data_IF_797436788187
#
_entry.id   IF_797436788187
#
_cell.length_a   1.000
_cell.length_b   1.000
_cell.length_c   1.000
_cell.angle_alpha   90.00
_cell.angle_beta   90.00
_cell.angle_gamma   90.00
#
_symmetry.space_group_name_H-M   'P 1'
#
loop_
_entity.id
_entity.type
_entity.pdbx_description
1 polymer ?
#
# COMPACT_ATOMS: atom_id res chain seq x y z
N UNK A 1 -15.22 -18.89 -12.60
CA UNK A 1 -14.27 -18.97 -12.01
C UNK A 1 -13.35 -18.88 -12.56
N UNK A 2 -12.61 -18.01 -12.02
CA UNK A 2 -11.52 -16.89 -12.41
C UNK A 2 -10.72 -17.09 -13.37
N UNK A 3 -10.55 -16.18 -14.53
CA UNK A 3 -9.31 -16.33 -15.10
C UNK A 3 -7.59 -16.00 -14.27
N UNK A 4 -7.16 -17.12 -13.64
CA UNK A 4 -5.71 -16.99 -13.47
C UNK A 4 -5.03 -16.73 -13.98
N UNK A 5 -4.50 -14.98 -14.22
CA UNK A 5 -3.57 -14.62 -15.15
C UNK A 5 -1.85 -15.65 -14.40
N UNK A 6 -1.10 -16.55 -15.72
CA UNK A 6 -0.23 -17.52 -15.47
C UNK A 6 0.97 -16.79 -14.51
N UNK A 7 0.52 -15.55 -15.54
CA UNK A 7 2.25 -14.21 -14.79
C UNK A 7 1.63 -14.25 -13.12
N UNK A 8 0.69 -13.89 -12.71
CA UNK A 8 0.48 -13.54 -11.69
C UNK A 8 0.55 -14.77 -10.12
N UNK A 9 0.11 -15.76 -10.63
CA UNK A 9 0.32 -17.18 -9.96
C UNK A 9 1.99 -17.62 -9.63
N UNK A 10 2.57 -17.27 -10.62
CA UNK A 10 3.84 -17.43 -10.60
C UNK A 10 4.76 -16.46 -9.94
N UNK A 11 4.35 -15.02 -9.83
CA UNK A 11 4.78 -13.84 -9.12
C UNK A 11 4.39 -14.29 -7.78
N UNK A 12 3.33 -14.30 -7.54
CA UNK A 12 2.44 -14.88 -6.25
C UNK A 12 3.56 -16.38 -5.39
N UNK A 13 3.55 -17.39 -6.16
CA UNK A 13 4.41 -18.25 -5.77
C UNK A 13 6.39 -18.28 -5.76
N UNK A 14 6.49 -16.88 -6.43
CA UNK A 14 7.92 -16.45 -6.05
C UNK A 14 8.14 -16.01 -5.00
N UNK A 15 7.32 -15.34 -4.38
CA UNK A 15 7.55 -13.93 -3.42
C UNK A 15 7.10 -14.96 -2.08
N UNK A 16 6.19 -15.61 -2.11
CA UNK A 16 5.56 -17.05 -1.21
C UNK A 16 6.44 -18.09 -0.76
N UNK A 17 7.92 -18.16 -1.21
CA UNK A 17 8.44 -19.47 -1.10
C UNK A 17 8.45 -19.76 -0.04
N UNK A 18 8.68 -21.09 0.75
CA UNK A 18 8.77 -21.33 2.14
C UNK A 18 10.00 -21.12 2.50
N UNK A 19 10.76 -21.73 1.19
CA UNK A 19 12.38 -21.13 2.19
C UNK A 19 12.93 -19.46 1.69
N UNK A 20 14.18 -19.80 2.25
CA UNK A 20 14.71 -18.10 1.70
C UNK A 20 14.44 -17.21 2.80
N UNK A 21 14.87 -15.57 2.49
CA UNK A 21 14.85 -14.40 3.04
C UNK A 21 12.88 -14.15 3.94
N UNK A 22 13.40 -13.41 4.24
CA UNK A 22 12.22 -12.84 4.88
C UNK A 22 11.57 -11.89 2.93
N UNK A 23 10.42 -11.77 3.21
CA UNK A 23 9.76 -10.71 1.84
C UNK A 23 10.58 -9.33 2.12
N UNK A 24 11.68 -9.21 0.85
CA UNK A 24 12.44 -7.94 0.95
C UNK A 24 11.41 -6.98 0.00
N UNK A 25 12.03 -6.02 0.20
CA UNK A 25 11.48 -4.87 -0.93
C UNK A 25 11.68 -5.01 -2.83
N UNK A 26 12.81 -6.59 -2.69
CA UNK A 26 13.44 -6.65 -3.98
C UNK A 26 12.05 -7.68 -4.22
N UNK A 27 12.02 -8.40 -3.74
CA UNK A 27 11.06 -9.89 -3.88
C UNK A 27 9.67 -9.36 -3.90
N UNK A 28 9.54 -7.80 -3.40
CA UNK A 28 7.93 -7.24 -3.75
C UNK A 28 7.94 -6.88 -5.16
N UNK A 29 9.46 -6.69 -6.29
CA UNK A 29 9.17 -5.94 -7.38
C UNK A 29 8.45 -7.08 -8.59
N UNK A 30 8.23 -8.14 -8.24
CA UNK A 30 8.04 -8.89 -8.95
C UNK A 30 6.15 -8.87 -8.84
N UNK A 31 5.44 -8.41 -7.68
CA UNK A 31 4.18 -8.32 -7.39
C UNK A 31 3.67 -6.70 -7.69
N UNK A 32 4.90 -5.60 -7.68
CA UNK A 32 4.19 -4.40 -8.11
C UNK A 32 3.56 -4.11 -9.07
N UNK A 33 3.74 -5.03 -10.43
CA UNK A 33 3.65 -3.81 -11.60
C UNK A 33 2.02 -4.61 -11.27
N UNK A 34 1.72 -5.86 -10.80
CA UNK A 34 0.04 -6.07 -10.72
C UNK A 34 -0.72 -5.09 -9.39
N UNK A 35 0.33 -4.59 -8.27
CA UNK A 35 -0.24 -3.96 -7.03
C UNK A 35 -0.57 -2.47 -7.90
N UNK A 36 0.54 -1.81 -9.03
CA UNK A 36 0.27 -0.88 -9.69
C UNK A 36 -1.22 -0.15 -10.16
N UNK A 37 -1.72 -1.21 -11.34
CA UNK A 37 -2.34 -1.72 -11.69
C UNK A 37 -4.19 -1.98 -10.82
N UNK A 38 -4.67 -0.76 -10.82
CA UNK A 38 -6.09 -0.92 -9.89
C UNK A 38 -6.80 -2.44 -10.38
N UNK A 39 -7.00 -2.74 -11.70
CA UNK A 39 -7.39 -3.61 -12.35
C UNK A 39 -7.07 -5.07 -11.67
N UNK A 40 -5.82 -5.23 -11.19
CA UNK A 40 -5.51 -6.83 -10.40
C UNK A 40 -5.00 -6.16 -9.37
N UNK A 41 -5.41 -5.13 -8.21
CA UNK A 41 -5.15 -5.30 -6.63
C UNK A 41 -5.87 -6.52 -6.15
N UNK A 42 -7.22 -6.54 -6.41
CA UNK A 42 -8.09 -7.32 -6.00
C UNK A 42 -7.56 -8.99 -6.34
N UNK A 43 -7.05 -9.22 -7.79
CA UNK A 43 -5.99 -10.47 -7.93
C UNK A 43 -5.18 -11.29 -6.82
N UNK A 44 -4.70 -9.94 -6.81
CA UNK A 44 -3.11 -9.96 -6.11
C UNK A 44 -3.92 -10.40 -4.97
N UNK A 45 -4.47 -10.24 -3.89
CA UNK A 45 -4.68 -10.20 -2.99
C UNK A 45 -5.52 -12.07 -2.42
N UNK A 46 -6.38 -12.36 -3.24
CA UNK A 46 -7.23 -13.04 -3.99
C UNK A 46 -5.97 -14.19 -3.98
N UNK A 47 -4.88 -14.33 -4.81
CA UNK A 47 -4.70 -14.85 -5.12
C UNK A 47 -3.13 -15.55 -3.85
N UNK A 48 -3.06 -14.44 -3.15
CA UNK A 48 -2.24 -14.58 -1.87
C UNK A 48 -3.15 -15.66 -1.04
N UNK A 49 -4.40 -15.12 -0.66
CA UNK A 49 -5.22 -15.92 0.27
C UNK A 49 -5.11 -17.39 -0.09
N UNK A 50 -5.42 -17.56 -1.50
CA UNK A 50 -5.97 -18.96 -2.34
C UNK A 50 -4.24 -19.97 -1.93
N UNK A 51 -3.40 -18.72 -2.01
CA UNK A 51 -1.67 -19.17 -1.93
C UNK A 51 -1.76 -19.78 -0.08
N UNK A 52 -1.79 -18.90 0.56
CA UNK A 52 -1.66 -19.57 2.12
C UNK A 52 -2.85 -20.36 2.53
N UNK A 53 -4.06 -20.60 2.06
CA UNK A 53 -4.93 -21.98 2.41
C UNK A 53 -4.56 -23.02 1.13
N UNK A 54 -3.25 -22.96 0.52
CA UNK A 54 -2.96 -24.27 -0.49
C UNK A 54 -2.16 -25.00 0.57
N UNK A 55 -2.75 -26.87 0.24
CA UNK A 55 -2.38 -27.68 0.95
C UNK A 55 -0.53 -28.56 0.16
N UNK A 56 -0.21 -29.00 1.16
CA UNK A 56 -0.02 -28.92 3.07
C UNK A 56 0.20 -27.24 2.79
N UNK A 57 -0.21 -26.89 4.30
CA UNK A 57 -0.35 -25.63 4.91
C UNK A 57 0.85 -25.61 5.93
N UNK A 58 1.70 -24.13 5.33
CA UNK A 58 2.68 -24.03 5.53
C UNK A 58 2.71 -22.99 6.38
N UNK A 59 3.33 -22.95 7.77
CA UNK A 59 3.66 -20.98 8.02
C UNK A 59 4.47 -20.35 7.38
N UNK A 60 5.44 -20.15 6.92
CA UNK A 60 6.49 -20.05 6.49
C UNK A 60 5.83 -19.07 5.36
N UNK A 61 5.13 -19.67 4.08
CA UNK A 61 4.20 -19.29 3.79
C UNK A 61 3.44 -18.05 3.65
N UNK A 62 2.90 -18.89 5.38
CA UNK A 62 1.87 -17.91 5.77
C UNK A 62 2.25 -16.46 6.36
N UNK A 63 3.20 -16.69 7.39
CA UNK A 63 4.38 -15.14 7.71
C UNK A 63 4.48 -14.57 6.97
N UNK A 64 4.63 -14.38 5.29
CA UNK A 64 5.21 -14.05 4.23
C UNK A 64 3.89 -13.47 3.92
N UNK A 65 3.07 -14.28 3.18
CA UNK A 65 1.48 -13.76 2.97
C UNK A 65 1.31 -12.64 4.18
N UNK A 66 1.32 -12.67 5.60
CA UNK A 66 0.59 -11.59 6.44
C UNK A 66 1.81 -10.65 6.18
N UNK A 67 2.74 -10.43 5.99
CA UNK A 67 4.26 -9.57 5.65
C UNK A 67 3.90 -8.88 4.33
N UNK A 68 3.45 -9.14 3.55
CA UNK A 68 2.92 -8.71 2.61
C UNK A 68 1.77 -7.84 2.47
N UNK A 69 0.65 -8.88 3.33
CA UNK A 69 -0.67 -7.79 3.40
C UNK A 69 -0.09 -6.27 4.39
N UNK A 70 0.97 -6.42 5.23
CA UNK A 70 1.41 -5.74 6.21
C UNK A 70 2.37 -4.17 5.66
N UNK A 71 2.67 -4.91 4.55
CA UNK A 71 3.92 -3.95 3.51
C UNK A 71 2.80 -3.15 2.22
N UNK A 72 1.52 -3.61 1.93
CA UNK A 72 1.02 -3.36 0.85
C UNK A 72 -0.66 -2.61 1.10
N UNK A 73 -0.95 -3.06 2.22
CA UNK A 73 -2.64 -2.98 2.36
C UNK A 73 -3.18 -1.33 2.23
N UNK A 74 -2.42 -0.86 2.58
CA UNK A 74 -2.87 0.53 2.87
C UNK A 74 -2.29 1.29 2.06
N UNK A 75 -1.41 0.72 1.12
CA UNK A 75 -0.53 1.94 -0.37
C UNK A 75 -1.38 1.30 -1.06
N UNK A 76 -2.27 -0.07 -1.56
CA UNK A 76 -2.88 -0.43 -2.15
C UNK A 76 -3.90 -0.86 -2.31
N UNK A 77 -5.37 -0.11 -1.76
CA UNK A 77 -6.17 -0.49 -1.17
C UNK A 77 -7.37 -1.65 -1.80
N UNK A 78 -7.28 -2.90 -2.05
CA UNK A 78 -8.37 -3.16 -2.63
C UNK A 78 -9.89 -2.91 -2.41
N UNK A 79 -10.57 -3.96 -2.99
CA UNK A 79 -12.37 -3.39 -3.00
C UNK A 79 -12.65 -4.13 -1.74
N UNK A 80 -13.96 -3.50 -1.44
CA UNK A 80 -14.51 -4.02 0.05
C UNK A 80 -14.61 -5.28 0.15
N UNK A 81 -15.20 -6.22 -1.07
CA UNK A 81 -15.39 -7.36 -0.83
C UNK A 81 -13.97 -8.58 -0.37
N UNK A 82 -12.89 -7.92 -1.21
CA UNK A 82 -11.80 -8.16 -0.24
C UNK A 82 -11.15 -8.05 0.52
N UNK A 83 -11.57 -6.87 0.83
CA UNK A 83 -10.92 -6.66 2.49
C UNK A 83 -11.67 -7.34 3.60
N UNK A 84 -13.41 -7.82 3.00
CA UNK A 84 -13.87 -8.75 3.81
C UNK A 84 -13.21 -10.38 3.85
N UNK A 85 -12.87 -10.88 3.30
CA UNK A 85 -12.12 -11.85 2.57
C UNK A 85 -11.15 -11.82 3.11
N UNK A 86 -10.03 -10.60 3.48
CA UNK A 86 -8.77 -10.44 4.26
C UNK A 86 -9.16 -10.51 6.22
N UNK A 87 -10.16 -10.12 6.26
CA UNK A 87 -10.66 -10.44 7.32
C UNK A 87 -10.84 -11.70 7.97
N UNK A 88 -11.87 -12.14 7.15
CA UNK A 88 -12.37 -13.47 7.04
C UNK A 88 -10.87 -14.36 7.62
N UNK A 89 -10.14 -14.26 6.62
CA UNK A 89 -8.56 -14.77 6.53
C UNK A 89 -7.82 -14.70 7.53
N UNK A 90 -7.95 -13.55 8.40
CA UNK A 90 -6.95 -13.37 9.52
C UNK A 90 -7.47 -13.81 10.69
N UNK A 91 -8.97 -14.33 10.59
CA UNK A 91 -9.49 -14.64 11.71
C UNK A 91 -9.44 -16.19 11.57
N UNK A 92 -9.59 -16.68 10.42
CA UNK A 92 -10.08 -18.23 10.61
C UNK A 92 -8.64 -18.58 10.54
N UNK A 93 -7.34 -18.76 9.62
CA UNK A 93 -6.56 -19.27 9.40
C UNK A 93 -5.14 -19.70 10.68
N UNK A 94 -5.24 -18.37 12.25
CA UNK A 94 -5.07 -18.94 13.29
C UNK A 94 -5.23 -20.22 14.43
N UNK A 95 -6.58 -20.90 13.80
CA UNK A 95 -7.37 -21.67 13.82
C UNK A 95 -7.20 -23.06 13.44
N UNK A 96 -7.02 -22.81 11.85
CA UNK A 96 -6.52 -24.16 11.04
C UNK A 96 -4.68 -24.07 11.52
N UNK A 97 -4.20 -23.48 11.73
CA UNK A 97 -2.43 -23.57 11.91
C UNK A 97 -2.07 -23.02 13.34
N UNK A 98 -1.66 -24.02 13.91
CA UNK A 98 -0.89 -23.95 15.27
C UNK A 98 0.58 -22.44 15.50
N UNK A 99 0.16 -21.24 15.13
CA UNK A 99 1.00 -20.21 15.01
C UNK A 99 1.72 -20.10 16.45
N UNK A 100 3.15 -19.57 16.17
CA UNK A 100 3.80 -18.83 17.22
C UNK A 100 3.00 -17.85 17.86
N UNK A 101 3.55 -17.13 19.04
CA UNK A 101 2.70 -15.67 19.65
C UNK A 101 3.78 -14.64 18.73
N UNK A 102 4.41 -14.65 18.02
CA UNK A 102 5.06 -13.68 16.57
C UNK A 102 4.12 -13.75 15.55
N UNK A 103 3.79 -14.80 15.06
CA UNK A 103 3.15 -14.89 13.88
C UNK A 103 1.80 -14.41 14.26
N UNK A 104 0.72 -14.53 15.21
CA UNK A 104 -0.06 -14.05 15.87
C UNK A 104 -0.17 -12.43 16.51
N UNK A 105 0.93 -11.95 16.35
CA UNK A 105 1.37 -10.58 16.58
C UNK A 105 0.98 -9.97 15.35
N UNK A 106 1.16 -10.59 14.40
CA UNK A 106 1.68 -9.72 12.76
C UNK A 106 0.21 -10.48 12.03
N UNK A 107 -0.70 -10.83 12.27
CA UNK A 107 -2.34 -11.20 12.14
C UNK A 107 -2.66 -10.30 12.39
N UNK A 108 -2.80 -9.90 13.96
CA UNK A 108 -3.32 -9.09 14.64
C UNK A 108 -3.11 -7.78 14.33
N UNK A 109 -1.96 -7.49 13.66
CA UNK A 109 -1.39 -6.10 13.17
C UNK A 109 -2.25 -6.17 11.64
N UNK A 110 -1.96 -7.06 11.24
CA UNK A 110 -2.80 -7.12 9.74
C UNK A 110 -4.49 -6.97 9.42
N UNK A 111 -4.74 -7.72 10.62
CA UNK A 111 -6.32 -7.21 10.49
C UNK A 111 -6.62 -5.78 10.81
N UNK A 112 -6.01 -5.07 12.31
CA UNK A 112 -6.09 -3.88 12.11
C UNK A 112 -5.47 -2.98 11.21
N UNK A 113 -5.46 -3.52 10.19
CA UNK A 113 -5.12 -2.84 8.69
C UNK A 113 -6.19 -2.95 7.76
N UNK A 114 -6.73 -3.87 7.88
CA UNK A 114 -8.36 -4.25 7.10
C UNK A 114 -9.22 -3.25 7.59
N UNK A 115 -9.25 -3.72 9.16
CA UNK A 115 -10.34 -2.68 9.37
C UNK A 115 -10.20 -1.15 8.95
N UNK A 116 -8.85 -0.56 9.39
CA UNK A 116 -8.27 1.14 8.83
C UNK A 116 -8.96 1.03 6.99
N UNK A 117 -8.51 -0.01 6.41
CA UNK A 117 -8.52 0.37 4.85
C UNK A 117 -10.02 0.46 4.54
N UNK A 118 -10.72 -0.82 5.34
CA UNK A 118 -12.25 -0.64 5.47
C UNK A 118 -12.91 0.67 5.37
N UNK A 119 -12.27 1.34 6.53
CA UNK A 119 -13.14 2.19 7.25
C UNK A 119 -12.93 3.60 5.97
N UNK A 120 -11.43 3.61 5.18
CA UNK A 120 -11.03 4.35 4.49
C UNK A 120 -12.03 4.48 3.34
N UNK A 121 -12.54 2.96 2.66
CA UNK A 121 -13.49 2.98 1.51
C UNK A 121 -14.83 3.11 2.12
N UNK A 122 -15.64 3.16 2.93
CA UNK A 122 -16.37 3.67 3.66
C UNK A 122 -16.38 4.89 3.58
N UNK A 123 -16.02 6.02 4.44
CA UNK A 123 -15.86 7.37 4.35
C UNK A 123 -15.40 7.75 2.82
N UNK A 124 -14.70 7.11 1.41
CA UNK A 124 -14.38 7.94 0.50
C UNK A 124 -16.02 7.60 -0.37
N UNK A 125 -16.74 6.03 0.04
CA UNK A 125 -18.45 6.05 -0.41
C UNK A 125 -18.83 7.40 0.06
N UNK A 126 -19.19 7.64 1.32
CA UNK A 126 -20.28 8.59 1.80
C UNK A 126 -19.47 10.06 1.00
N UNK A 127 -18.63 10.03 1.17
CA UNK A 127 -18.28 11.33 0.95
C UNK A 127 -18.00 11.95 -0.63
N UNK A 128 -17.54 10.59 -1.67
CA UNK A 128 -18.64 10.87 -2.87
C UNK A 128 -19.90 11.18 -3.11
N UNK A 129 -20.99 10.46 -2.39
CA UNK A 129 -22.31 10.71 -2.01
C UNK A 129 -22.96 12.11 -1.57
N UNK A 130 -22.23 13.24 -0.91
CA UNK A 130 -22.15 14.28 -0.63
C UNK A 130 -21.95 15.50 -1.34
N UNK A 131 -21.45 15.05 -2.47
CA UNK A 131 -21.40 16.91 -3.41
C UNK A 131 -22.31 16.58 -3.80
N UNK A 132 -22.90 18.69 -3.55
CA UNK A 132 -24.20 19.18 -3.87
C UNK A 132 -24.50 19.68 -5.32
N UNK A 133 -25.33 19.23 -6.01
CA UNK A 133 -25.30 20.10 -7.19
C UNK A 133 -25.88 21.61 -6.90
N UNK A 134 -24.49 22.13 -6.44
CA UNK A 134 -24.59 23.65 -6.44
C UNK A 134 -24.64 23.86 -7.95
N UNK A 135 -24.54 23.62 -8.91
CA UNK A 135 -24.96 24.37 -10.72
C UNK A 135 -26.09 25.76 -10.45
N UNK A 136 -25.94 26.63 -9.95
CA UNK A 136 -26.64 27.84 -9.63
C UNK A 136 -25.76 28.77 -10.44
N UNK A 137 -26.45 29.15 -11.54
CA UNK A 137 -26.19 30.14 -12.66
C UNK A 137 -25.49 31.81 -11.82
N UNK A 138 -24.93 32.69 -12.06
CA UNK A 138 -25.11 34.09 -12.52
C UNK A 138 -24.11 33.70 -13.97
N UNK A 139 -24.42 34.16 -15.18
CA UNK A 139 -24.16 34.82 -15.90
C UNK A 139 -23.65 36.37 -15.85
N UNK A 140 -22.25 37.06 -15.81
CA UNK A 140 -22.10 38.58 -15.68
C UNK A 140 -22.34 38.81 -17.21
N UNK A 141 -23.10 39.64 -17.60
CA UNK A 141 -23.32 40.49 -18.61
C UNK A 141 -22.79 41.73 -18.04
N UNK A 142 -21.52 42.18 -18.59
CA UNK A 142 -21.20 43.30 -18.39
C UNK A 142 -20.70 43.99 -19.59
N UNK A 143 -21.61 45.01 -20.16
CA UNK A 143 -21.08 45.78 -21.13
C UNK A 143 -19.74 46.60 -20.64
N UNK A 144 -18.87 47.19 -22.09
CA UNK A 144 -17.90 48.21 -22.27
C UNK A 144 -16.61 48.26 -21.30
N UNK A 145 -15.55 48.27 -22.11
CA UNK A 145 -14.39 49.58 -22.15
C UNK A 145 -15.02 50.85 -22.56
N UNK A 146 -13.85 51.33 -22.36
CA UNK A 146 -12.53 52.12 -22.24
C UNK A 146 -12.46 52.68 -20.42
N UNK A 147 -11.08 53.29 -20.16
CA UNK A 147 -10.28 53.59 -20.95
C UNK A 147 -9.04 53.82 -19.77
N UNK A 148 -7.64 53.42 -20.18
CA UNK A 148 -6.15 54.57 -19.58
C UNK A 148 -6.58 54.82 -18.47
N UNK A 149 -5.08 54.41 -17.95
CA UNK A 149 -3.88 55.58 -17.28
C UNK A 149 -2.62 54.56 -16.62
N UNK A 150 -1.36 55.44 -17.35
CA UNK A 150 -0.53 54.42 -17.09
C UNK A 150 0.11 54.88 -15.59
N UNK A 151 1.03 53.43 -14.94
CA UNK A 151 2.28 54.19 -14.61
C UNK A 151 3.11 52.78 -14.12
N UNK A 152 4.56 53.20 -13.92
CA UNK A 152 5.99 52.64 -14.48
C UNK A 152 6.01 51.85 -13.38
N UNK A 153 7.25 50.89 -13.42
CA UNK A 153 7.78 50.19 -12.00
C UNK A 153 9.19 50.65 -11.14
N UNK A 154 10.21 49.43 -10.51
CA UNK A 154 10.41 48.56 -10.54
C UNK A 154 11.28 48.20 -9.26
N UNK A 155 11.33 46.82 -9.01
CA UNK A 155 12.84 46.02 -8.27
C UNK A 155 12.50 45.45 -7.34
N UNK A 156 14.03 44.23 -7.46
CA UNK A 156 13.99 43.29 -6.35
C UNK A 156 13.60 42.19 -7.32
N UNK A 157 15.04 40.91 -7.52
CA UNK A 157 16.18 40.49 -7.14
C UNK A 157 16.04 40.15 -5.62
N UNK A 158 16.32 38.92 -5.30
CA UNK A 158 16.89 38.20 -4.70
C UNK A 158 17.44 36.72 -5.05
N UNK A 159 18.31 35.93 -4.77
CA UNK A 159 18.25 34.94 -5.82
C UNK A 159 18.15 33.51 -4.50
N UNK A 160 18.26 32.30 -4.52
CA UNK A 160 19.27 30.97 -4.92
C UNK A 160 19.93 30.43 -3.39
N UNK A 161 20.55 29.49 -3.77
CA UNK A 161 20.81 27.94 -3.19
C UNK A 161 20.47 27.71 -1.81
N UNK A 162 20.49 26.68 -0.89
CA UNK A 162 21.19 25.60 -1.92
C UNK A 162 21.17 24.12 -0.62
N UNK A 163 20.62 22.71 -1.40
CA UNK A 163 21.06 21.53 -0.79
C UNK A 163 22.69 21.16 -1.20
N UNK A 164 23.44 20.50 -0.49
CA UNK A 164 22.99 18.97 0.28
C UNK A 164 23.86 18.59 1.55
N UNK A 165 24.28 17.52 1.33
CA UNK A 165 23.60 17.27 2.78
C UNK A 165 25.27 16.15 3.54
N UNK A 166 24.56 16.07 4.61
CA UNK A 166 26.09 15.43 5.91
C UNK A 166 25.45 14.00 5.64
N UNK A 167 26.39 12.92 5.70
CA UNK A 167 26.73 11.91 5.85
C UNK A 167 26.67 11.23 7.04
N UNK A 168 26.48 10.08 7.72
CA UNK A 168 26.77 9.17 8.60
C UNK A 168 28.13 8.77 8.78
N UNK A 169 28.58 9.09 10.33
CA UNK A 169 30.03 7.97 10.07
C UNK A 169 30.02 6.91 10.87
N UNK A 170 30.94 6.24 10.16
CA UNK A 170 30.87 5.11 10.18
C UNK A 170 32.05 4.42 11.47
N UNK A 171 32.39 2.97 11.33
CA UNK A 171 32.41 2.47 12.72
C UNK A 171 33.63 2.21 13.64
N UNK A 172 33.50 2.34 15.11
CA UNK A 172 34.51 1.51 15.55
C UNK A 172 34.97 0.33 15.80
N UNK A 173 36.54 0.21 15.37
CA UNK A 173 36.49 -1.41 15.63
C UNK A 173 37.68 -1.08 16.60
N UNK A 174 37.38 -2.03 17.99
CA UNK A 174 38.53 -2.04 18.72
C UNK A 174 38.22 -3.44 19.41
N UNK A 175 40.20 -4.03 18.79
CA UNK A 175 40.14 -5.15 19.17
C UNK A 175 40.33 -5.50 21.01
N UNK A 176 40.20 -6.39 21.31
CA UNK A 176 41.05 -6.88 22.79
C UNK A 176 41.43 -8.28 22.52
N UNK A 177 42.45 -8.70 22.63
CA UNK A 177 43.51 -9.58 23.35
C UNK A 177 43.28 -10.15 24.13
N UNK A 178 43.13 -11.31 24.70
CA UNK A 178 44.17 -11.48 26.07
C UNK A 178 43.08 -12.52 27.02
N UNK A 179 43.56 -13.95 27.56
CA UNK A 179 43.15 -14.86 28.14
C UNK A 179 42.96 -16.48 27.54
#
# INVERSE_FOLDING_TARGET
MANANPGLARAVAEVTQPFGSPVSGDVLRSLQKYLQDKKSVDNVYKALVLRAWAEPLSQAVFDKVVSIFKQCLLRHTPSLDVLELLDEFCTALPRALPLPPSSMKAVQYAQACVCRAYDNCVAQAAASQQRPLTAEKKLPTMHERPASASRLPPRGRTPSLSNPPTKPPTPSLLANVGG
#
